data_IF_919334586877
#
_entry.id   IF_919334586877
#
_cell.length_a   1.000
_cell.length_b   1.000
_cell.length_c   1.000
_cell.angle_alpha   90.00
_cell.angle_beta   90.00
_cell.angle_gamma   90.00
#
_symmetry.space_group_name_H-M   'P 1'
#
loop_
_entity.id
_entity.type
_entity.pdbx_description
1 polymer ?
#
# COMPACT_ATOMS: atom_id res chain seq x y z
N UNK A 1 13.36 0.53 22.76
CA UNK A 1 11.77 0.51 22.46
C UNK A 1 11.57 2.35 21.29
N UNK A 2 12.36 1.79 20.01
CA UNK A 2 12.05 3.07 19.43
C UNK A 2 10.54 3.30 19.21
N UNK A 3 10.77 4.44 19.14
CA UNK A 3 9.27 5.29 18.99
C UNK A 3 9.17 5.32 17.64
N UNK A 4 8.61 4.41 16.74
CA UNK A 4 8.07 4.35 15.15
C UNK A 4 7.56 5.76 15.01
N UNK A 5 8.08 6.72 14.08
CA UNK A 5 7.22 8.00 13.97
C UNK A 5 6.75 7.43 12.84
N UNK A 6 5.29 7.79 13.45
CA UNK A 6 3.99 7.31 12.63
C UNK A 6 3.94 8.29 11.30
N UNK A 7 4.13 8.13 10.34
CA UNK A 7 4.39 9.09 9.55
C UNK A 7 2.97 9.73 8.75
N UNK A 8 2.73 11.03 9.46
CA UNK A 8 1.57 11.62 9.29
C UNK A 8 1.13 11.71 8.06
N UNK A 9 1.92 12.46 7.10
CA UNK A 9 2.01 12.70 6.55
C UNK A 9 3.08 12.68 5.00
N UNK A 10 2.62 12.52 3.58
CA UNK A 10 3.69 12.45 3.12
C UNK A 10 3.59 13.39 1.43
N UNK A 11 4.32 13.86 0.85
CA UNK A 11 4.15 14.82 -0.32
C UNK A 11 4.46 13.46 -1.57
N UNK A 12 2.93 13.31 -1.99
CA UNK A 12 2.73 12.18 -3.00
C UNK A 12 3.36 12.66 -4.33
N UNK A 13 3.24 13.45 -4.71
CA UNK A 13 3.88 14.83 -5.86
C UNK A 13 2.88 13.78 -7.04
N UNK A 14 3.48 13.55 -8.12
CA UNK A 14 2.72 12.61 -9.18
C UNK A 14 1.61 11.47 -8.96
N UNK A 15 0.53 11.66 -9.04
CA UNK A 15 -0.26 10.40 -8.22
C UNK A 15 0.05 9.58 -9.65
N UNK A 16 0.15 8.09 -9.23
CA UNK A 16 0.31 7.58 -9.99
C UNK A 16 -0.81 6.81 -10.03
N UNK A 17 -1.27 6.14 -8.72
CA UNK A 17 -2.35 5.25 -8.84
C UNK A 17 -3.53 5.97 -8.22
N UNK A 18 -4.91 5.45 -8.43
CA UNK A 18 -6.10 5.73 -7.53
C UNK A 18 -6.78 4.51 -7.33
N UNK A 19 -7.25 3.98 -6.29
CA UNK A 19 -8.58 3.02 -6.21
C UNK A 19 -9.33 3.74 -5.02
N UNK A 20 -10.25 3.02 -4.98
CA UNK A 20 -11.58 3.01 -3.97
C UNK A 20 -10.94 1.38 -3.11
N UNK A 21 -10.84 1.39 -1.82
CA UNK A 21 -10.68 0.92 -1.16
C UNK A 21 -12.26 -0.03 -0.58
N UNK A 22 -12.94 1.05 0.13
CA UNK A 22 -14.01 0.65 0.02
C UNK A 22 -15.10 1.65 -0.43
N UNK A 23 -16.21 1.53 0.34
CA UNK A 23 -17.38 2.60 -0.47
C UNK A 23 -16.77 4.06 0.39
N UNK A 24 -16.05 4.16 1.16
CA UNK A 24 -16.00 5.12 1.66
C UNK A 24 -14.34 5.51 1.59
N UNK A 25 -13.43 4.75 0.80
CA UNK A 25 -12.05 5.18 1.84
C UNK A 25 -11.75 4.85 -0.17
N UNK A 26 -10.38 6.06 -0.49
CA UNK A 26 -10.12 6.46 -1.51
C UNK A 26 -8.24 6.32 -1.17
N UNK A 27 -8.07 5.08 -1.82
CA UNK A 27 -6.07 5.08 -1.81
C UNK A 27 -5.80 5.99 -3.31
N UNK A 28 -4.91 6.51 -2.94
CA UNK A 28 -4.03 7.39 -3.87
C UNK A 28 -2.66 7.35 -3.32
N UNK A 29 -1.75 7.14 -4.71
CA UNK A 29 -0.24 7.40 -3.62
C UNK A 29 0.53 7.55 -5.09
N UNK A 30 1.76 7.36 -5.06
CA UNK A 30 2.99 7.19 -5.70
C UNK A 30 4.30 6.62 -4.96
N UNK A 31 5.22 5.80 -5.62
CA UNK A 31 6.15 5.19 -5.35
C UNK A 31 6.35 4.27 -4.12
N UNK A 32 6.48 4.59 -2.39
CA UNK A 32 6.73 4.15 -1.75
C UNK A 32 5.15 4.51 -0.75
N UNK A 33 4.31 5.30 -1.11
CA UNK A 33 3.64 6.12 0.09
C UNK A 33 2.31 5.68 -1.08
N UNK A 34 1.61 5.39 0.16
CA UNK A 34 -0.39 4.94 -0.38
C UNK A 34 -1.06 5.82 1.02
N UNK A 35 -1.56 7.01 -0.17
CA UNK A 35 -2.52 7.50 1.10
C UNK A 35 -4.04 6.56 1.35
N UNK A 36 -4.17 6.99 2.33
CA UNK A 36 -6.29 6.68 2.68
C UNK A 36 -6.95 7.65 2.84
N UNK A 37 -7.84 8.02 2.21
CA UNK A 37 -8.54 9.29 2.49
C UNK A 37 -9.97 8.64 2.64
N UNK A 38 -10.39 8.60 4.49
CA UNK A 38 -11.81 8.52 4.60
C UNK A 38 -12.78 9.94 4.25
N UNK A 39 -14.10 9.13 3.13
CA UNK A 39 -14.57 10.31 2.84
C UNK A 39 -15.44 10.83 3.54
N UNK A 40 -16.21 10.42 4.86
CA UNK A 40 -16.90 10.66 5.74
C UNK A 40 -16.00 11.08 6.92
N UNK A 41 -15.46 10.79 7.40
CA UNK A 41 -15.33 10.72 8.50
C UNK A 41 -13.76 12.04 8.34
N UNK A 42 -13.03 12.57 6.99
CA UNK A 42 -11.91 13.07 6.64
C UNK A 42 -10.81 12.60 7.17
N UNK A 43 -10.46 11.30 7.65
CA UNK A 43 -9.27 10.91 8.45
C UNK A 43 -8.38 10.32 7.40
N UNK A 44 -7.24 10.81 7.22
CA UNK A 44 -5.87 10.27 6.58
C UNK A 44 -5.32 9.89 7.02
N UNK A 45 -4.80 8.42 6.62
CA UNK A 45 -3.70 7.79 6.66
C UNK A 45 -2.73 7.10 5.90
N UNK A 46 -1.58 7.14 6.10
CA UNK A 46 -0.42 6.62 4.77
C UNK A 46 0.32 4.92 5.55
N UNK A 47 -0.09 4.11 4.39
CA UNK A 47 0.97 3.16 3.95
C UNK A 47 2.14 3.42 4.01
N UNK A 48 3.62 3.39 4.00
CA UNK A 48 4.56 3.27 3.96
C UNK A 48 5.20 1.88 3.40
N UNK A 49 5.16 1.81 2.14
CA UNK A 49 5.49 0.48 1.85
C UNK A 49 7.62 0.16 1.72
N UNK A 50 7.76 0.36 2.42
CA UNK A 50 9.37 0.42 3.11
C UNK A 50 9.89 -1.07 3.68
N UNK A 51 10.87 -1.59 3.39
CA UNK A 51 11.33 -2.84 4.40
C UNK A 51 11.85 -1.80 5.15
N UNK A 52 12.21 -3.04 6.53
CA UNK A 52 13.30 -2.59 7.45
C UNK A 52 14.64 -2.17 7.01
N UNK A 53 14.95 -2.60 5.96
CA UNK A 53 16.66 -2.65 5.52
C UNK A 53 17.00 -1.82 4.37
N UNK A 54 16.06 -0.96 4.09
CA UNK A 54 16.30 0.11 3.10
C UNK A 54 15.43 0.74 2.50
N UNK A 55 15.62 1.42 1.05
CA UNK A 55 14.61 1.80 0.48
C UNK A 55 13.81 0.78 -0.01
N UNK A 56 12.42 0.96 -0.05
CA UNK A 56 11.33 0.00 -0.63
C UNK A 56 11.07 0.49 -2.08
N UNK A 57 10.84 -0.82 -2.31
CA UNK A 57 10.60 -1.31 -3.84
C UNK A 57 9.31 -0.36 -4.41
N UNK A 58 8.65 0.22 -4.03
CA UNK A 58 7.52 1.16 -4.11
C UNK A 58 6.20 0.21 -4.48
N UNK A 59 5.15 0.75 -4.68
CA UNK A 59 3.80 0.56 -4.83
C UNK A 59 3.79 0.71 -6.44
N UNK A 60 3.72 -0.33 -7.08
CA UNK A 60 2.84 -0.17 -8.70
C UNK A 60 1.24 0.00 -8.85
N UNK A 61 1.14 -0.66 -8.21
CA UNK A 61 -0.41 -1.12 -8.09
C UNK A 61 -1.31 -1.31 -6.97
N UNK A 62 -2.64 -1.04 -6.27
CA UNK A 62 -3.30 -1.38 -5.38
C UNK A 62 -4.61 -1.33 -5.76
N UNK A 63 -5.19 -2.29 -5.26
CA UNK A 63 -6.79 -2.62 -5.52
C UNK A 63 -7.47 -3.25 -4.13
N UNK A 64 -8.63 -2.09 -3.47
CA UNK A 64 -9.51 -2.78 -2.65
C UNK A 64 -10.71 -3.19 -2.78
N UNK A 65 -10.37 -4.21 -1.71
CA UNK A 65 -12.14 -4.95 -1.84
C UNK A 65 -13.50 -4.28 -1.55
N UNK A 66 -14.54 -3.72 -2.62
CA UNK A 66 -16.08 -3.30 -1.76
C UNK A 66 -16.37 -2.99 -0.84
N UNK A 67 -16.31 -4.41 -0.52
CA UNK A 67 -16.99 -4.97 0.71
C UNK A 67 -16.45 -5.49 1.80
N UNK A 68 -15.27 -5.38 1.85
CA UNK A 68 -14.59 -6.19 2.83
C UNK A 68 -13.63 -5.20 3.12
N UNK A 69 -13.10 -4.84 4.11
CA UNK A 69 -12.45 -3.97 4.73
C UNK A 69 -10.17 -4.66 4.93
N UNK A 70 -9.98 -4.91 3.48
CA UNK A 70 -8.93 -5.48 2.39
C UNK A 70 -8.70 -4.87 1.74
N UNK A 71 -7.07 -4.65 0.96
CA UNK A 71 -6.63 -4.35 -0.07
C UNK A 71 -5.18 -5.30 -0.63
N UNK A 72 -4.76 -5.22 -1.97
CA UNK A 72 -4.30 -5.43 -1.84
C UNK A 72 -3.43 -4.60 -2.95
N UNK A 73 -1.76 -4.69 -2.66
CA UNK A 73 -0.90 -3.98 -3.66
C UNK A 73 0.45 -4.62 -4.14
N UNK A 74 1.27 -4.43 -5.00
CA UNK A 74 2.31 -4.84 -5.72
C UNK A 74 3.45 -4.27 -5.58
N UNK A 75 4.33 -4.31 -5.11
CA UNK A 75 6.07 -3.62 -5.28
C UNK A 75 6.28 -3.67 -6.79
N UNK A 76 6.92 -2.48 -6.53
CA UNK A 76 7.37 -2.22 -7.76
C UNK A 76 8.80 -2.46 -8.18
N UNK A 77 9.20 -3.76 -8.35
CA UNK A 77 10.41 -4.42 -8.95
C UNK A 77 10.10 -5.49 -9.50
N UNK A 78 11.51 -6.05 -10.32
CA UNK A 78 10.97 -7.52 -11.20
C UNK A 78 11.04 -8.79 -10.09
N UNK A 79 10.83 -8.55 -9.00
CA UNK A 79 10.95 -9.77 -8.10
C UNK A 79 9.63 -9.51 -6.80
N UNK A 80 8.99 -8.55 -7.80
CA UNK A 80 7.50 -8.01 -6.92
C UNK A 80 6.92 -9.09 -6.16
N UNK A 81 6.59 -9.03 -4.83
CA UNK A 81 5.52 -9.54 -3.98
C UNK A 81 4.29 -8.50 -4.08
N UNK A 82 2.97 -9.41 -3.71
CA UNK A 82 1.88 -9.09 -3.87
C UNK A 82 1.45 -9.30 -2.67
N UNK A 83 0.75 -7.73 -1.77
CA UNK A 83 0.72 -7.75 0.00
C UNK A 83 -0.83 -7.95 -0.07
N UNK A 84 -1.62 -8.94 0.53
CA UNK A 84 -2.91 -8.53 0.90
C UNK A 84 -2.97 -8.03 2.33
N UNK A 85 -3.43 -6.74 2.52
CA UNK A 85 -3.57 -6.37 3.94
C UNK A 85 -5.17 -5.85 4.38
N UNK A 86 -5.06 -5.73 5.67
CA UNK A 86 -6.35 -5.08 6.13
C UNK A 86 -6.56 -3.50 6.30
N UNK A 87 -7.55 -3.19 6.11
CA UNK A 87 -7.60 -1.72 6.69
C UNK A 87 -8.44 -1.71 7.69
N UNK A 88 -8.49 -0.82 8.70
CA UNK A 88 -7.45 0.61 9.00
C UNK A 88 -6.19 -0.61 9.41
N UNK A 89 -5.79 -1.46 9.71
CA UNK A 89 -4.72 -1.23 10.88
C UNK A 89 -3.45 -1.97 9.87
N UNK A 90 -3.55 -1.87 8.71
CA UNK A 90 -2.57 -2.07 7.71
C UNK A 90 -1.40 -3.28 7.91
N UNK A 91 -2.25 -4.27 8.69
CA UNK A 91 -1.47 -5.68 9.10
C UNK A 91 -1.53 -6.53 7.81
N UNK A 92 -0.30 -7.47 7.33
CA UNK A 92 -0.12 -8.34 6.45
C UNK A 92 -1.09 -9.69 6.44
N UNK A 93 -2.10 -9.57 5.95
CA UNK A 93 -3.57 -11.02 5.93
C UNK A 93 -2.31 -12.12 5.46
N UNK A 94 -1.72 -11.39 3.64
CA UNK A 94 -1.12 -12.89 2.82
C UNK A 94 -0.07 -11.98 2.22
N UNK A 95 1.30 -12.58 1.54
CA UNK A 95 2.02 -12.44 1.19
C UNK A 95 1.90 -13.46 -0.18
N UNK A 96 2.34 -12.81 -1.68
CA UNK A 96 2.13 -13.66 -2.67
C UNK A 96 3.83 -13.15 -3.28
N UNK A 97 4.47 -14.82 -3.57
CA UNK A 97 5.93 -14.20 -3.67
C UNK A 97 6.19 -14.33 -5.70
N UNK A 98 5.85 -13.48 -6.37
CA UNK A 98 6.71 -14.13 -7.90
C UNK A 98 8.12 -14.74 -7.82
N UNK A 99 7.47 -15.71 -8.44
CA UNK A 99 8.28 -16.41 -9.08
C UNK A 99 8.53 -16.02 -10.36
N UNK A 100 9.51 -15.66 -10.95
CA UNK A 100 9.57 -15.82 -12.51
C UNK A 100 10.47 -16.78 -12.43
N UNK A 101 9.59 -17.99 -13.34
CA UNK A 101 10.56 -18.78 -13.85
C UNK A 101 11.42 -18.92 -15.54
N UNK A 102 12.05 -17.93 -15.70
CA UNK A 102 12.93 -18.21 -16.70
C UNK A 102 12.94 -19.45 -17.33
N UNK A 103 12.29 -19.91 -18.06
CA UNK A 103 13.02 -20.87 -19.07
C UNK A 103 14.12 -20.34 -20.15
N UNK A 104 14.92 -20.77 -19.66
CA UNK A 104 16.12 -20.36 -20.56
C UNK A 104 16.56 -21.74 -21.43
#
# INVERSE_FOLDING_TARGET
>A
MVLLHTIRWAKVGRVKFVSLISKDVVCYGNECFAMFFHLTTQDEQVLVANLPSGNGDGINEVRGHKSHYVFAYSENCDNARVFIKNYPEFETIQIFHGKFIIYL
#
